data_IF_853016711449
#
_entry.id   IF_853016711449
#
_cell.length_a   1.000
_cell.length_b   1.000
_cell.length_c   1.000
_cell.angle_alpha   90.00
_cell.angle_beta   90.00
_cell.angle_gamma   90.00
#
_symmetry.space_group_name_H-M   'P 1'
#
loop_
_entity.id
_entity.type
_entity.pdbx_description
1 polymer ?
#
# COMPACT_ATOMS: atom_id res chain seq x y z
N UNK A 1 10.99 -26.29 -1.09
CA UNK A 1 9.70 -26.12 -1.82
C UNK A 1 8.98 -25.06 -1.99
N UNK A 2 9.04 -24.63 -3.21
CA UNK A 2 7.92 -23.31 -3.09
C UNK A 2 6.54 -23.33 -2.45
N UNK A 3 6.90 -22.39 -1.52
CA UNK A 3 5.56 -21.97 -0.37
C UNK A 3 4.59 -21.26 -1.03
N UNK A 4 3.28 -21.43 -0.92
CA UNK A 4 2.67 -20.69 -1.88
C UNK A 4 2.30 -19.18 -1.03
N UNK A 5 2.67 -17.91 -1.85
CA UNK A 5 2.81 -17.04 -1.54
C UNK A 5 1.62 -16.13 -0.87
N UNK A 6 1.14 -15.99 0.80
CA UNK A 6 0.11 -16.04 1.10
C UNK A 6 -0.12 -14.63 2.28
N UNK A 7 -1.37 -13.42 2.30
CA UNK A 7 -0.93 -12.92 3.29
C UNK A 7 -2.11 -13.08 5.08
N UNK A 8 -1.51 -13.71 5.62
CA UNK A 8 -2.12 -14.10 7.04
C UNK A 8 -2.95 -13.54 7.64
N UNK A 9 -2.94 -12.04 7.36
CA UNK A 9 -4.02 -10.96 8.22
C UNK A 9 -3.86 -11.08 9.56
N UNK A 10 -2.90 -11.45 10.02
CA UNK A 10 -2.13 -11.72 11.75
C UNK A 10 -1.34 -10.05 11.89
N UNK A 11 -1.31 -9.99 13.12
CA UNK A 11 -0.44 -8.92 13.25
C UNK A 11 -0.40 -7.52 12.24
N UNK A 12 -1.69 -7.23 12.16
CA UNK A 12 -1.94 -6.06 10.95
C UNK A 12 -3.21 -5.37 11.40
N UNK A 13 -3.52 -3.88 11.31
CA UNK A 13 -4.50 -3.28 11.42
C UNK A 13 -5.36 -3.29 10.27
N UNK A 14 -5.24 -3.38 9.29
CA UNK A 14 -6.40 -3.36 7.91
C UNK A 14 -6.51 -4.84 7.73
N UNK A 15 -8.33 -5.10 7.51
CA UNK A 15 -9.21 -6.07 7.40
C UNK A 15 -8.35 -6.66 5.84
N UNK A 16 -7.97 -8.45 6.36
CA UNK A 16 -7.81 -9.03 5.23
C UNK A 16 -9.15 -9.27 4.42
N UNK A 17 -9.35 -8.81 3.14
CA UNK A 17 -10.25 -9.51 1.81
C UNK A 17 -9.91 -10.42 1.35
N UNK A 18 -8.36 -10.91 0.79
CA UNK A 18 -8.04 -11.79 -0.45
C UNK A 18 -6.94 -12.11 0.03
N UNK A 19 -5.98 -13.65 0.47
CA UNK A 19 -4.99 -13.97 1.13
C UNK A 19 -3.76 -14.66 -0.25
N UNK A 20 -4.69 -14.77 -1.43
CA UNK A 20 -3.80 -15.26 -2.30
C UNK A 20 -2.70 -14.18 -2.92
N UNK A 21 -1.76 -14.26 -2.56
CA UNK A 21 -0.54 -13.64 -3.39
C UNK A 21 0.06 -13.85 -4.60
N UNK A 22 -0.02 -15.03 -4.80
CA UNK A 22 0.38 -16.08 -5.86
C UNK A 22 -0.21 -15.19 -7.25
N UNK A 23 -1.40 -14.21 -7.23
CA UNK A 23 -2.50 -13.88 -7.92
C UNK A 23 -2.61 -14.74 -9.08
N UNK A 24 -3.23 -16.16 -8.75
CA UNK A 24 -3.99 -16.81 -9.55
C UNK A 24 -5.23 -16.55 -9.95
N UNK A 25 -6.19 -15.93 -9.00
CA UNK A 25 -7.42 -15.39 -9.21
C UNK A 25 -7.45 -13.82 -10.08
N UNK A 26 -6.13 -13.18 -10.59
CA UNK A 26 -5.72 -12.28 -11.00
C UNK A 26 -6.20 -10.72 -9.96
N UNK A 27 -6.37 -11.08 -9.19
CA UNK A 27 -7.14 -9.97 -7.89
C UNK A 27 -5.48 -9.47 -6.92
N UNK A 28 -5.12 -10.39 -6.71
CA UNK A 28 -3.43 -10.26 -6.05
C UNK A 28 -4.39 -10.95 -4.65
N UNK A 29 -3.06 -10.98 -3.11
CA UNK A 29 -3.78 -10.51 -1.89
C UNK A 29 -4.52 -9.00 -1.84
N UNK A 30 -5.22 -8.87 -0.95
CA UNK A 30 -6.31 -7.84 -0.74
C UNK A 30 -6.31 -7.50 0.90
N UNK A 31 -5.99 -6.20 1.35
CA UNK A 31 -6.43 -6.03 2.98
C UNK A 31 -7.09 -4.41 2.77
N UNK A 32 -7.79 -4.02 3.58
CA UNK A 32 -9.01 -3.12 3.89
C UNK A 32 -8.30 -2.40 4.83
N UNK A 33 -8.33 -0.85 4.76
CA UNK A 33 -8.23 -0.44 5.99
C UNK A 33 -9.40 0.76 5.92
N UNK A 34 -10.56 0.41 6.97
CA UNK A 34 -11.36 0.70 7.45
C UNK A 34 -11.49 1.80 7.86
N UNK A 35 -10.35 2.66 8.28
CA UNK A 35 -10.72 3.86 9.39
C UNK A 35 -8.85 4.39 8.82
N UNK A 36 -8.55 5.68 9.28
CA UNK A 36 -7.45 6.31 9.20
C UNK A 36 -6.74 6.36 7.49
N UNK A 37 -7.58 5.86 6.78
CA UNK A 37 -6.83 5.96 5.14
C UNK A 37 -6.42 7.02 4.87
N UNK A 38 -5.25 7.21 3.83
CA UNK A 38 -4.83 8.42 3.84
C UNK A 38 -5.24 8.65 2.12
N UNK A 39 -5.75 8.01 1.48
CA UNK A 39 -6.05 8.12 -0.26
C UNK A 39 -7.37 8.83 0.15
N UNK A 40 -7.62 10.18 -0.82
CA UNK A 40 -8.94 10.81 -0.91
C UNK A 40 -9.13 11.67 0.63
N UNK A 41 -8.02 11.72 1.09
CA UNK A 41 -8.19 12.29 2.29
C UNK A 41 -7.79 13.80 2.24
N UNK A 42 -8.69 14.80 2.55
CA UNK A 42 -8.34 16.36 2.36
C UNK A 42 -7.10 16.58 3.08
N UNK A 43 -6.53 15.89 4.35
CA UNK A 43 -5.47 16.48 4.79
C UNK A 43 -4.29 15.51 4.14
N UNK A 44 -4.70 14.68 4.05
CA UNK A 44 -3.75 13.40 3.35
C UNK A 44 -3.21 12.55 4.92
N UNK A 45 -1.96 12.32 4.56
CA UNK A 45 -1.06 11.70 5.78
C UNK A 45 0.23 10.86 5.27
N UNK A 46 0.51 10.40 5.75
CA UNK A 46 2.21 9.33 5.42
C UNK A 46 1.85 7.74 5.70
N UNK A 47 2.44 7.22 4.19
CA UNK A 47 2.65 6.33 4.07
C UNK A 47 4.15 5.21 4.23
N UNK A 48 4.54 4.47 4.65
CA UNK A 48 5.96 3.59 4.89
C UNK A 48 5.50 2.56 4.50
N UNK A 49 6.80 1.91 3.59
CA UNK A 49 6.88 0.37 3.47
C UNK A 49 8.48 0.18 4.27
N UNK A 50 8.51 -0.21 4.58
CA UNK A 50 9.66 -1.57 5.20
C UNK A 50 9.43 -2.89 4.81
N UNK A 51 10.76 -3.18 3.87
CA UNK A 51 10.95 -4.28 3.28
C UNK A 51 12.14 -5.16 3.68
N UNK A 52 12.24 -6.13 3.93
CA UNK A 52 13.46 -7.24 4.76
C UNK A 52 13.63 -8.59 3.96
N UNK A 53 14.22 -9.32 4.54
CA UNK A 53 14.29 -10.67 3.73
C UNK A 53 12.89 -11.18 4.22
N UNK A 54 12.38 -11.04 5.83
CA UNK A 54 12.42 -11.61 6.44
C UNK A 54 10.21 -11.05 6.57
N UNK A 55 10.32 -9.89 6.01
CA UNK A 55 8.78 -9.63 6.15
C UNK A 55 8.52 -8.02 5.29
N UNK A 56 7.63 -7.99 4.28
CA UNK A 56 6.99 -6.54 3.54
C UNK A 56 5.89 -5.84 4.90
N UNK A 57 6.12 -5.29 5.46
CA UNK A 57 5.31 -4.09 6.09
C UNK A 57 4.94 -3.11 5.30
N UNK A 58 3.72 -2.37 5.70
CA UNK A 58 3.18 -1.02 5.10
C UNK A 58 2.51 -0.78 6.29
N UNK A 59 2.58 0.41 6.81
CA UNK A 59 2.22 1.45 7.39
C UNK A 59 1.25 2.33 6.86
N UNK A 60 0.46 3.08 7.68
CA UNK A 60 -0.60 4.36 7.10
C UNK A 60 -0.87 5.17 8.22
N UNK A 61 -0.51 6.31 8.28
CA UNK A 61 -0.72 7.08 9.26
C UNK A 61 -1.67 7.89 8.85
N UNK A 62 -2.75 8.51 9.13
CA UNK A 62 -3.71 10.02 9.30
C UNK A 62 -2.63 11.25 9.04
N UNK A 63 -2.42 12.22 9.19
CA UNK A 63 -1.75 13.26 9.14
C UNK A 63 -1.51 13.74 10.73
N UNK A 64 -0.56 13.69 11.31
CA UNK A 64 0.02 14.04 12.71
C UNK A 64 -0.35 12.70 13.31
N UNK A 65 -0.69 11.91 12.88
CA UNK A 65 -0.54 10.31 13.86
C UNK A 65 0.36 9.68 13.38
N UNK A 66 1.79 10.04 11.87
CA UNK A 66 3.26 9.16 12.59
C UNK A 66 4.08 9.59 13.24
N UNK A 67 4.33 8.07 13.53
CA UNK A 67 5.84 8.69 14.29
C UNK A 67 6.60 9.79 14.45
N UNK A 68 6.97 10.91 15.63
CA UNK A 68 7.88 11.76 15.37
C UNK A 68 9.23 11.51 14.53
N UNK A 69 9.61 10.46 14.62
CA UNK A 69 10.97 10.17 14.02
C UNK A 69 10.57 10.54 12.47
N UNK A 70 9.38 10.17 11.91
CA UNK A 70 9.15 9.96 10.67
C UNK A 70 8.95 11.58 10.18
N UNK A 71 8.22 12.30 11.04
CA UNK A 71 7.92 13.77 10.92
C UNK A 71 9.14 14.89 10.81
N UNK A 72 10.33 14.18 11.31
CA UNK A 72 11.02 15.24 11.82
C UNK A 72 12.64 14.64 11.12
N UNK A 73 12.54 13.74 10.90
CA UNK A 73 13.83 12.99 9.66
C UNK A 73 14.75 13.53 9.05
N UNK A 74 15.70 13.58 9.47
CA UNK A 74 17.26 13.61 8.93
C UNK A 74 17.92 13.10 8.88
N UNK A 75 17.71 11.79 9.96
CA UNK A 75 18.34 10.41 10.36
C UNK A 75 17.28 9.31 9.88
N UNK A 76 18.17 8.00 9.83
CA UNK A 76 17.19 7.23 9.70
C UNK A 76 16.41 6.61 10.73
N UNK A 77 15.01 6.21 10.51
CA UNK A 77 13.90 6.14 11.38
C UNK A 77 13.86 4.76 12.02
N UNK A 78 13.54 4.83 13.24
CA UNK A 78 13.54 3.45 14.11
C UNK A 78 12.22 2.90 14.18
N UNK A 79 12.26 1.82 13.16
CA UNK A 79 10.79 0.95 13.05
C UNK A 79 10.16 0.23 13.54
N UNK A 80 10.89 -0.15 14.81
CA UNK A 80 10.36 -0.47 16.30
C UNK A 80 9.87 -0.14 16.80
N UNK A 81 9.71 1.54 17.12
CA UNK A 81 8.91 1.83 17.50
C UNK A 81 7.35 2.95 16.70
N UNK A 82 7.05 2.21 15.62
CA UNK A 82 6.11 2.27 14.70
C UNK A 82 4.92 1.81 14.69
N UNK A 83 4.82 0.47 15.84
CA UNK A 83 3.63 0.00 16.47
C UNK A 83 3.17 -1.09 15.28
N UNK A 84 1.99 -1.34 14.94
CA UNK A 84 1.21 -1.91 14.54
C UNK A 84 1.25 -1.56 12.59
N UNK A 85 1.72 -2.49 12.15
CA UNK A 85 1.02 -1.90 10.46
C UNK A 85 0.15 -2.11 9.74
N UNK A 86 -0.56 -1.51 8.97
CA UNK A 86 -1.53 -1.86 7.98
C UNK A 86 -1.63 -3.05 7.41
N UNK A 87 -0.63 -3.51 6.57
CA UNK A 87 -0.38 -4.98 6.02
C UNK A 87 0.82 -5.83 6.44
N UNK A 88 1.24 -7.00 6.76
CA UNK A 88 2.20 -7.51 7.23
C UNK A 88 2.33 -8.89 6.57
N UNK A 89 3.31 -8.53 5.53
CA UNK A 89 3.45 -10.26 4.88
C UNK A 89 4.86 -10.60 5.63
N UNK A 90 4.72 -12.15 5.70
CA UNK A 90 5.29 -12.60 6.50
C UNK A 90 6.31 -13.77 5.53
N UNK A 91 7.71 -14.11 5.97
CA UNK A 91 8.28 -14.60 5.10
C UNK A 91 7.76 -16.30 5.77
N UNK A 92 7.34 -16.75 6.69
CA UNK A 92 6.62 -18.20 7.15
C UNK A 92 5.49 -18.41 5.73
N UNK A 93 5.07 -17.51 5.55
CA UNK A 93 3.90 -17.63 4.38
C UNK A 93 4.27 -17.03 3.01
N UNK A 94 5.64 -16.88 2.92
CA UNK A 94 6.07 -16.03 1.31
C UNK A 94 7.42 -16.14 1.24
N UNK A 95 7.70 -16.90 0.43
CA UNK A 95 9.66 -16.43 0.29
C UNK A 95 9.58 -14.86 -0.40
N UNK A 96 9.94 -13.93 0.54
CA UNK A 96 10.17 -12.66 0.34
C UNK A 96 11.09 -12.50 -1.20
N UNK A 97 12.02 -12.87 -0.90
CA UNK A 97 13.44 -12.45 -1.52
C UNK A 97 13.00 -13.36 -2.99
N UNK A 98 12.45 -14.13 -3.08
CA UNK A 98 12.00 -15.10 -4.11
C UNK A 98 10.61 -14.49 -5.00
N UNK A 99 10.09 -13.60 -4.31
CA UNK A 99 8.75 -13.13 -4.85
C UNK A 99 8.86 -11.94 -4.93
N UNK A 100 9.58 -11.37 -4.57
CA UNK A 100 9.56 -9.91 -4.57
C UNK A 100 11.83 -8.96 -4.81
N UNK A 101 11.53 -8.97 -6.19
CA UNK A 101 12.83 -8.58 -6.60
C UNK A 101 12.88 -6.65 -6.58
N UNK A 102 14.05 -6.22 -7.32
CA UNK A 102 14.32 -4.50 -7.45
C UNK A 102 12.74 -3.88 -7.66
N UNK A 103 12.68 -3.22 -7.04
CA UNK A 103 11.20 -2.61 -6.90
C UNK A 103 11.57 -0.87 -7.56
N UNK A 104 10.70 -0.20 -8.08
CA UNK A 104 10.75 1.16 -8.72
C UNK A 104 9.36 1.85 -8.44
N UNK A 105 9.54 2.97 -7.89
CA UNK A 105 8.34 4.25 -6.78
C UNK A 105 7.59 4.45 -8.17
N UNK A 106 6.44 4.08 -8.78
CA UNK A 106 5.54 4.39 -9.79
C UNK A 106 4.58 5.23 -8.79
N UNK A 107 4.19 6.59 -9.59
CA UNK A 107 2.79 7.61 -9.47
C UNK A 107 2.18 7.18 -10.35
N UNK A 108 0.64 7.10 -10.10
CA UNK A 108 -0.22 6.85 -11.49
C UNK A 108 -1.48 6.89 -11.17
N UNK A 109 -2.09 7.73 -12.51
CA UNK A 109 -3.40 8.05 -11.93
C UNK A 109 -4.44 7.85 -13.51
N UNK A 110 -4.55 6.67 -13.35
CA UNK A 110 -5.27 6.19 -14.84
C UNK A 110 -6.66 5.88 -14.22
N UNK A 111 -7.59 6.34 -16.04
CA UNK A 111 -9.25 6.20 -15.76
C UNK A 111 -9.71 5.27 -16.54
N UNK A 112 -10.54 4.93 -15.85
CA UNK A 112 -10.88 3.24 -16.77
C UNK A 112 -10.53 2.39 -16.46
N UNK A 113 -10.27 1.77 -17.52
CA UNK A 113 -8.95 0.36 -17.74
C UNK A 113 -9.58 -0.93 -16.71
N UNK A 114 -8.62 -2.09 -16.37
CA UNK A 114 -8.47 -2.87 -15.41
C UNK A 114 -8.54 -2.52 -14.44
N UNK A 115 -9.26 -2.91 -13.24
CA UNK A 115 -10.26 -3.36 -12.88
C UNK A 115 -11.55 -2.43 -12.84
N UNK A 116 -11.12 -1.13 -12.96
CA UNK A 116 -12.67 0.24 -12.91
C UNK A 116 -13.53 -0.09 -13.71
N UNK A 117 -13.27 0.05 -15.30
CA UNK A 117 -14.08 -0.22 -16.48
C UNK A 117 -14.71 -1.91 -16.46
N UNK A 118 -14.44 -2.91 -15.33
CA UNK A 118 -15.10 -3.72 -15.86
C UNK A 118 -16.57 -4.08 -15.07
N UNK A 119 -17.21 -4.86 -15.27
CA UNK A 119 -19.07 -4.80 -14.99
C UNK A 119 -18.82 -5.04 -13.44
N UNK A 120 -18.14 -5.52 -12.76
CA UNK A 120 -17.96 -5.97 -11.48
C UNK A 120 -17.83 -4.32 -10.87
N UNK A 121 -16.70 -3.78 -10.99
CA UNK A 121 -16.70 -2.59 -10.56
C UNK A 121 -17.23 -1.37 -10.92
N UNK A 122 -17.89 -1.08 -12.06
CA UNK A 122 -18.16 -0.07 -12.55
C UNK A 122 -19.76 -0.58 -12.17
N UNK A 123 -20.91 -1.36 -12.74
CA UNK A 123 -21.88 -1.58 -12.94
C UNK A 123 -22.64 -2.19 -11.56
N UNK A 124 -21.54 -2.72 -10.32
CA UNK A 124 -22.01 -3.97 -9.46
C UNK A 124 -21.55 -3.39 -8.23
N UNK A 125 -20.40 -3.02 -8.07
CA UNK A 125 -19.47 -2.88 -6.86
C UNK A 125 -20.23 -1.74 -6.05
N UNK A 126 -21.07 -2.19 -4.73
CA UNK A 126 -21.59 -0.88 -4.24
C UNK A 126 -20.91 -0.63 -2.48
N UNK A 127 -19.91 0.28 -2.62
CA UNK A 127 -18.84 1.07 -1.47
C UNK A 127 -19.69 1.02 -0.55
N UNK A 128 -19.85 0.36 0.72
CA UNK A 128 -20.53 0.95 1.88
C UNK A 128 -22.06 1.28 1.43
N UNK A 129 -22.58 0.17 0.80
CA UNK A 129 -23.71 0.21 0.88
C UNK A 129 -24.76 1.17 0.01
N UNK A 130 -23.97 2.27 -0.92
CA UNK A 130 -24.13 3.11 -1.63
C UNK A 130 -24.45 2.84 -3.06
N UNK A 131 -24.49 3.71 -4.00
CA UNK A 131 -25.38 3.71 -5.46
C UNK A 131 -23.54 3.32 -6.41
N UNK A 132 -23.76 2.00 -7.61
CA UNK A 132 -22.76 2.02 -8.26
C UNK A 132 -22.58 3.65 -8.98
N UNK A 133 -21.08 3.25 -9.20
CA UNK A 133 -20.66 4.28 -10.71
C UNK A 133 -21.55 3.95 -11.87
N UNK A 134 -22.40 3.77 -12.19
CA UNK A 134 -23.26 3.15 -13.28
C UNK A 134 -24.54 4.34 -12.95
N UNK A 135 -25.20 3.70 -12.05
CA UNK A 135 -26.43 4.51 -10.97
C UNK A 135 -25.80 5.90 -10.87
N UNK A 136 -25.19 6.66 -10.24
CA UNK A 136 -24.60 7.96 -10.00
C UNK A 136 -24.07 8.37 -11.15
N UNK A 137 -23.64 7.75 -12.45
CA UNK A 137 -23.44 8.93 -13.53
C UNK A 137 -24.53 8.59 -14.45
N UNK A 138 -25.09 7.37 -15.00
CA UNK A 138 -25.76 7.13 -15.99
C UNK A 138 -24.91 6.42 -17.17
N UNK A 139 -23.77 6.39 -17.19
CA UNK A 139 -22.93 6.50 -18.10
C UNK A 139 -22.05 5.07 -18.06
N UNK A 140 -21.08 5.09 -18.90
CA UNK A 140 -20.48 3.85 -18.84
C UNK A 140 -18.53 4.72 -18.43
N UNK A 141 -17.86 4.38 -17.98
CA UNK A 141 -16.92 4.85 -17.47
C UNK A 141 -16.00 5.58 -18.20
N UNK A 142 -15.58 5.33 -19.41
CA UNK A 142 -15.04 5.99 -21.07
C UNK A 142 -15.79 7.21 -20.92
N UNK A 143 -17.54 6.90 -21.24
CA UNK A 143 -17.82 8.30 -21.86
C UNK A 143 -18.21 9.23 -20.42
N UNK A 144 -18.55 8.71 -19.19
CA UNK A 144 -18.39 9.36 -18.12
C UNK A 144 -16.68 10.52 -18.11
N UNK A 145 -15.93 9.92 -18.17
CA UNK A 145 -14.19 10.48 -18.09
C UNK A 145 -14.36 11.52 -19.31
N UNK A 146 -14.77 11.03 -20.67
CA UNK A 146 -14.70 11.84 -21.78
C UNK A 146 -15.57 12.93 -21.86
N UNK A 147 -16.39 13.16 -20.86
CA UNK A 147 -18.01 13.78 -21.02
C UNK A 147 -17.99 15.08 -19.33
N UNK A 148 -16.78 14.49 -18.74
CA UNK A 148 -17.65 15.32 -17.71
C UNK A 148 -16.08 15.70 -16.93
N UNK A 149 -14.89 16.01 -17.41
CA UNK A 149 -13.55 16.71 -16.97
C UNK A 149 -13.86 17.48 -15.72
N UNK A 150 -14.67 18.22 -15.39
CA UNK A 150 -15.08 19.05 -13.97
C UNK A 150 -14.93 18.21 -12.96
N UNK A 151 -15.58 17.30 -13.04
CA UNK A 151 -15.59 16.35 -12.18
C UNK A 151 -13.87 15.73 -11.42
N UNK A 152 -13.43 15.93 -12.31
CA UNK A 152 -11.99 15.17 -11.89
C UNK A 152 -10.80 16.31 -11.49
N UNK A 153 -11.38 17.46 -11.30
CA UNK A 153 -10.32 18.70 -10.70
C UNK A 153 -9.65 18.53 -9.44
N UNK A 154 -10.41 17.36 -8.91
CA UNK A 154 -9.42 17.20 -7.36
C UNK A 154 -8.53 15.77 -7.46
N UNK A 155 -8.31 15.01 -8.86
CA UNK A 155 -7.86 13.95 -9.18
C UNK A 155 -6.19 14.44 -9.68
N UNK A 156 -5.52 14.18 -8.58
CA UNK A 156 -4.58 14.42 -8.36
C UNK A 156 -3.31 13.91 -7.07
N UNK A 157 -2.17 13.98 -7.20
CA UNK A 157 -1.34 13.59 -5.93
C UNK A 157 -0.64 15.15 -5.76
N UNK A 158 -0.41 15.37 -4.57
CA UNK A 158 -0.03 16.21 -3.47
C UNK A 158 1.02 15.15 -2.42
N UNK A 159 2.16 15.55 -3.30
CA UNK A 159 3.42 14.57 -2.73
C UNK A 159 4.03 15.52 -2.10
N UNK A 160 4.27 15.61 -0.60
CA UNK A 160 4.82 16.72 0.07
C UNK A 160 6.60 16.16 0.48
N UNK A 161 7.16 15.13 0.57
CA UNK A 161 8.46 14.28 0.77
C UNK A 161 8.14 13.12 0.37
N UNK A 162 9.55 12.50 -0.36
CA UNK A 162 9.67 11.03 -0.46
C UNK A 162 10.97 10.55 0.12
N UNK A 163 11.25 9.68 1.34
CA UNK A 163 12.40 9.04 1.90
C UNK A 163 12.56 7.98 1.26
N UNK A 164 13.92 7.74 1.02
CA UNK A 164 14.31 6.41 1.19
C UNK A 164 15.79 6.09 2.07
N UNK A 165 15.73 5.14 2.72
CA UNK A 165 16.78 4.66 3.69
C UNK A 165 17.02 3.13 3.06
N UNK A 166 17.98 3.03 2.95
CA UNK A 166 18.81 1.34 3.53
C UNK A 166 19.35 1.07 4.61
N UNK A 167 18.83 -0.66 4.87
CA UNK A 167 20.14 -0.84 5.79
C UNK A 167 21.15 -1.43 5.30
N UNK A 168 22.24 -0.41 5.56
CA UNK A 168 23.28 -0.80 5.45
C UNK A 168 24.07 -1.89 6.78
N UNK A 169 24.06 -3.19 6.12
CA UNK A 169 24.77 -4.39 6.83
C UNK A 169 25.90 -3.91 7.19
N UNK A 170 25.86 -3.12 8.88
CA UNK A 170 27.17 -2.63 9.27
C UNK A 170 27.92 -4.56 9.90
N UNK A 171 28.84 -4.72 8.93
CA UNK A 171 29.90 -5.84 9.19
C UNK A 171 29.98 -5.72 10.94
N UNK A 172 29.97 -7.01 11.73
CA UNK A 172 30.58 -6.83 12.72
C UNK A 172 31.92 -6.14 12.53
N UNK A 173 32.41 -5.26 13.59
CA UNK A 173 33.76 -4.45 13.48
C UNK A 173 34.28 -6.08 13.92
N UNK A 174 35.56 -6.50 13.28
CA UNK A 174 36.34 -7.31 13.83
C UNK A 174 37.53 -6.02 14.51
N UNK A 175 36.73 -6.07 16.29
CA UNK A 175 38.54 -5.72 16.93
C UNK A 175 39.23 -6.73 16.85
N UNK A 176 40.17 -6.43 16.06
CA UNK A 176 42.03 -6.51 16.33
C UNK A 176 42.33 -6.43 17.44
N UNK A 177 42.46 -7.30 17.95
CA UNK A 177 42.83 -6.76 20.02
C UNK A 177 44.31 -7.89 19.33
N UNK A 178 45.05 -6.62 19.03
CA UNK A 178 47.27 -6.70 18.66
C UNK A 178 47.23 -6.85 20.16
N UNK A 179 48.30 -7.04 20.81
CA UNK A 179 49.05 -7.48 21.67
C UNK A 179 50.38 -6.79 21.53
#
# INVERSE_FOLDING_TARGET
AKRECVLDGADQTAKLLHKDCDNRSGIGCQAEERSGGILGSETGGTQALEWTSEYIKIYTWPLNAEPADIRNSKEKPDTATWGKPSVHLKTAFCDIDQAFQEQRIMFSLAFCGKPVAEDHFWNEERRSGGQTCREATGMTCKDYVAHNPGDFQDFYFRIKNIQYFSETNTEPSKTSTDL
#
